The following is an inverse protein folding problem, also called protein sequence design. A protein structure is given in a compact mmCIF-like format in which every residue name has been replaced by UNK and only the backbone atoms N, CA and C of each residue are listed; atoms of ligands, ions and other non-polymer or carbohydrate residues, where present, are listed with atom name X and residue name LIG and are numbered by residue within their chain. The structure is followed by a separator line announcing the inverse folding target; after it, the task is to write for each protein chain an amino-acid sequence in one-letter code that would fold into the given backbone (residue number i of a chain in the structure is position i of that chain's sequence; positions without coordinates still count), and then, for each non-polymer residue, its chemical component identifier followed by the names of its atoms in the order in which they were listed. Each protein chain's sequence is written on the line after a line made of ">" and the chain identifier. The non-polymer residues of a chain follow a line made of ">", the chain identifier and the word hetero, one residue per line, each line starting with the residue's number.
data_IF_386999315735
#
_entry.id   IF_386999315735
#
_cell.length_a   1.000
_cell.length_b   1.000
_cell.length_c   1.000
_cell.angle_alpha   90.00
_cell.angle_beta   90.00
_cell.angle_gamma   90.00
#
_symmetry.space_group_name_H-M   'P 1'
#
loop_
_entity.id
_entity.type
_entity.pdbx_description
1 polymer ?
#
# COMPACT_ATOMS: atom_id res chain seq x y z
N UNK A 1 -15.90 -4.89 13.84
CA UNK A 1 -14.14 -3.83 13.53
C UNK A 1 -13.17 -4.62 13.99
N UNK A 2 -12.52 -4.37 12.37
CA UNK A 2 -11.46 -5.39 12.66
C UNK A 2 -10.14 -5.17 13.80
N UNK A 3 -10.29 -4.11 14.26
CA UNK A 3 -9.14 -3.90 15.02
C UNK A 3 -9.72 -4.62 16.15
N UNK A 4 -10.71 -5.71 16.17
CA UNK A 4 -10.45 -6.40 17.90
C UNK A 4 -9.16 -7.77 18.08
N UNK A 5 -8.87 -6.99 19.17
CA UNK A 5 -8.05 -8.00 19.89
C UNK A 5 -7.07 -6.56 19.98
N UNK A 6 -6.93 -5.48 20.08
CA UNK A 6 -6.10 -4.54 20.32
C UNK A 6 -7.49 -3.81 21.79
N UNK A 7 -6.28 -3.35 22.29
CA UNK A 7 -6.74 -2.18 23.30
C UNK A 7 -7.19 -1.20 23.06
N UNK A 8 -8.26 -0.34 23.66
CA UNK A 8 -8.43 0.89 23.48
C UNK A 8 -7.65 1.90 22.88
N UNK A 9 -6.55 2.18 23.55
CA UNK A 9 -5.53 2.94 23.07
C UNK A 9 -5.04 2.34 21.75
N UNK A 10 -4.85 1.64 20.96
CA UNK A 10 -3.82 0.83 20.33
C UNK A 10 -4.63 0.96 19.15
N UNK A 11 -5.98 0.64 19.39
CA UNK A 11 -6.73 1.59 18.20
C UNK A 11 -7.43 2.33 17.75
N UNK A 12 -6.71 3.51 18.37
CA UNK A 12 -7.04 4.90 18.46
C UNK A 12 -5.71 5.28 17.60
N UNK A 13 -4.60 4.94 18.05
CA UNK A 13 -3.18 5.24 17.38
C UNK A 13 -3.36 4.94 16.18
N UNK A 14 -3.87 3.42 15.68
CA UNK A 14 -4.05 3.05 14.35
C UNK A 14 -4.75 3.55 13.41
N UNK A 15 -5.80 4.26 14.36
CA UNK A 15 -6.90 4.95 13.59
C UNK A 15 -6.29 6.23 13.45
N UNK A 16 -5.15 7.27 14.36
CA UNK A 16 -5.03 8.32 13.88
C UNK A 16 -3.85 8.21 12.72
N UNK A 17 -2.98 6.83 12.63
CA UNK A 17 -2.09 7.06 11.74
C UNK A 17 -2.54 6.74 10.82
N UNK A 18 -3.58 6.22 10.27
CA UNK A 18 -4.48 5.51 8.94
C UNK A 18 -5.14 7.27 8.47
N UNK A 19 -4.97 8.04 9.15
CA UNK A 19 -5.42 9.46 8.45
C UNK A 19 -4.44 10.20 8.35
N UNK A 20 -3.15 9.93 8.99
CA UNK A 20 -2.24 10.82 8.90
C UNK A 20 -0.49 10.42 9.92
N UNK A 21 -0.01 9.29 8.56
CA UNK A 21 0.79 8.58 9.07
C UNK A 21 2.50 9.62 9.85
N UNK A 22 2.26 10.74 9.33
CA UNK A 22 3.29 11.74 9.98
C UNK A 22 3.08 11.96 11.32
N UNK A 23 2.20 11.71 11.54
CA UNK A 23 1.41 12.35 13.02
C UNK A 23 2.81 11.97 14.06
N UNK A 24 2.80 12.95 14.83
CA UNK A 24 4.23 12.91 15.80
C UNK A 24 3.74 12.01 17.05
N UNK A 25 4.66 11.65 17.85
CA UNK A 25 4.08 11.08 18.77
C UNK A 25 3.79 11.26 19.80
N UNK A 26 4.17 13.34 20.08
CA UNK A 26 3.64 14.23 21.05
C UNK A 26 2.24 14.49 20.70
N UNK A 27 1.59 14.70 19.39
CA UNK A 27 0.36 14.86 19.24
C UNK A 27 -0.37 13.81 19.01
N UNK A 28 0.13 12.70 19.24
CA UNK A 28 -0.63 11.25 19.62
C UNK A 28 -1.03 10.93 21.18
N UNK A 29 0.45 11.45 21.58
CA UNK A 29 -0.01 11.26 23.07
C UNK A 29 -1.12 12.36 23.51
N UNK A 30 -0.63 13.46 23.03
CA UNK A 30 -1.93 14.18 23.39
C UNK A 30 -3.43 13.55 23.00
N UNK A 31 -3.46 12.96 22.30
CA UNK A 31 -5.11 12.76 22.01
C UNK A 31 -5.12 11.40 22.17
N UNK A 32 -4.37 10.67 23.00
CA UNK A 32 -4.66 9.26 23.80
C UNK A 32 -4.22 8.89 25.18
N UNK A 33 -3.38 10.43 26.26
CA UNK A 33 -3.43 10.83 27.46
C UNK A 33 -1.92 9.84 27.79
N UNK A 34 -0.95 9.94 27.13
CA UNK A 34 0.25 9.46 26.97
C UNK A 34 1.18 10.00 26.67
N UNK A 35 2.46 9.93 27.40
CA UNK A 35 3.74 10.47 26.95
C UNK A 35 4.40 9.64 26.22
N UNK A 36 5.05 11.09 24.76
CA UNK A 36 5.42 10.59 23.95
C UNK A 36 6.45 8.88 24.09
N UNK A 37 7.28 8.90 24.98
CA UNK A 37 8.17 7.23 25.20
C UNK A 37 7.08 6.36 25.62
N UNK A 38 5.83 6.71 26.10
CA UNK A 38 4.43 5.44 26.08
C UNK A 38 4.13 5.27 24.69
N UNK A 39 3.97 6.27 23.62
CA UNK A 39 3.31 6.30 22.47
C UNK A 39 4.29 5.42 21.91
N UNK A 40 5.63 5.78 21.90
CA UNK A 40 6.40 5.23 20.86
C UNK A 40 6.75 3.62 21.37
N UNK A 41 6.67 3.61 22.49
CA UNK A 41 6.51 1.69 22.95
C UNK A 41 5.49 0.92 22.24
N UNK A 42 3.95 1.96 22.32
CA UNK A 42 3.17 0.97 21.86
C UNK A 42 3.57 0.70 20.22
N UNK A 43 3.57 1.76 19.76
CA UNK A 43 4.12 1.93 18.31
C UNK A 43 4.80 0.48 17.94
N UNK A 44 6.22 1.14 18.30
CA UNK A 44 7.05 -0.25 18.09
C UNK A 44 6.45 -1.85 18.70
N UNK A 45 5.53 -1.93 19.60
CA UNK A 45 5.17 -3.32 19.55
C UNK A 45 4.24 -3.50 18.52
N UNK A 46 3.43 -2.50 17.87
CA UNK A 46 2.31 -2.68 16.94
C UNK A 46 3.32 -3.48 15.12
N UNK A 47 4.62 -2.68 15.10
CA UNK A 47 5.28 -2.69 14.67
C UNK A 47 6.03 -4.18 14.37
N UNK A 48 6.48 -4.54 15.45
CA UNK A 48 6.77 -6.21 16.23
C UNK A 48 5.89 -7.42 15.93
N UNK A 49 4.56 -6.54 16.32
CA UNK A 49 3.53 -7.64 15.92
C UNK A 49 3.27 -7.94 14.59
N UNK A 50 3.75 -6.90 13.49
CA UNK A 50 3.08 -7.17 11.96
C UNK A 50 2.22 -6.73 12.03
N UNK A 51 1.16 -5.86 13.04
CA UNK A 51 -0.09 -5.04 12.51
C UNK A 51 0.23 -4.17 11.63
N UNK A 52 1.14 -3.15 12.44
CA UNK A 52 1.93 -2.05 10.97
C UNK A 52 3.15 -2.63 10.33
N UNK A 53 2.56 -2.99 9.25
CA UNK A 53 3.18 -3.72 7.83
C UNK A 53 4.42 -2.20 7.75
N UNK A 54 3.60 -1.40 6.91
CA UNK A 54 4.59 -0.01 6.35
C UNK A 54 4.24 1.15 6.55
N UNK A 55 5.00 1.76 6.30
CA UNK A 55 4.51 3.41 6.33
C UNK A 55 4.56 3.54 4.84
N UNK A 56 3.80 4.50 4.09
CA UNK A 56 4.09 4.83 2.43
C UNK A 56 3.50 6.02 2.39
N UNK A 57 3.93 6.49 0.91
CA UNK A 57 3.20 7.16 0.40
C UNK A 57 2.53 6.92 -0.95
N UNK A 58 1.65 7.70 -0.50
CA UNK A 58 0.60 7.42 -1.86
C UNK A 58 0.76 8.79 -3.07
N UNK A 59 1.25 8.97 -3.70
CA UNK A 59 1.42 9.59 -5.03
C UNK A 59 0.54 9.96 -6.11
N UNK A 60 0.39 11.00 -6.30
CA UNK A 60 -0.51 11.30 -7.64
C UNK A 60 0.02 11.68 -8.45
N UNK A 61 0.16 10.77 -9.26
CA UNK A 61 1.16 11.19 -10.54
C UNK A 61 0.20 11.77 -12.19
N UNK A 62 -0.46 12.57 -11.83
CA UNK A 62 -1.02 13.82 -12.64
C UNK A 62 -0.43 15.04 -12.27
N UNK A 63 -0.08 14.92 -11.03
CA UNK A 63 0.69 16.49 -10.52
C UNK A 63 2.13 16.54 -11.24
N UNK A 64 2.62 15.46 -11.49
CA UNK A 64 3.92 15.12 -11.85
C UNK A 64 3.73 14.91 -13.81
N UNK A 65 3.83 16.30 -14.27
CA UNK A 65 3.93 16.56 -15.21
C UNK A 65 2.80 15.69 -16.46
N UNK A 66 3.29 14.65 -17.58
CA UNK A 66 2.16 14.10 -17.94
C UNK A 66 1.83 12.84 -18.10
N UNK A 67 2.29 12.12 -16.45
CA UNK A 67 2.69 10.65 -16.11
C UNK A 67 1.03 10.36 -16.37
N UNK A 68 0.91 9.03 -16.66
CA UNK A 68 -0.24 8.54 -16.96
C UNK A 68 -0.62 6.80 -15.88
N UNK A 69 -1.55 7.20 -15.38
CA UNK A 69 -2.13 6.66 -14.45
C UNK A 69 -3.11 5.22 -15.24
N UNK A 70 -2.89 4.21 -14.72
CA UNK A 70 -4.10 3.21 -14.94
C UNK A 70 -4.10 2.23 -14.08
N UNK A 71 -5.33 1.43 -14.15
CA UNK A 71 -5.83 -0.01 -12.90
C UNK A 71 -5.82 -1.16 -14.17
N UNK A 72 -5.45 -2.47 -14.36
CA UNK A 72 -5.89 -3.26 -15.05
C UNK A 72 -6.10 -4.44 -14.21
N UNK A 73 -7.11 -5.34 -14.50
CA UNK A 73 -7.54 -6.34 -14.00
C UNK A 73 -7.32 -7.30 -15.64
N UNK A 74 -6.42 -8.31 -14.24
CA UNK A 74 -5.72 -9.85 -14.75
C UNK A 74 -6.08 -10.73 -14.90
N UNK A 75 -6.36 -11.72 -15.66
CA UNK A 75 -6.65 -12.78 -15.63
C UNK A 75 -5.71 -13.89 -15.69
N UNK A 76 -5.04 -14.37 -14.47
CA UNK A 76 -4.03 -15.92 -14.82
C UNK A 76 -4.00 -17.07 -14.59
N UNK A 77 -3.75 -18.07 -15.34
CA UNK A 77 -3.76 -19.10 -15.19
C UNK A 77 -3.40 -20.16 -13.83
N UNK A 78 -3.74 -20.57 -13.02
CA UNK A 78 -3.35 -20.65 -11.92
C UNK A 78 -1.49 -21.32 -11.93
N UNK A 79 -1.66 -22.26 -12.50
CA UNK A 79 0.05 -22.37 -12.82
C UNK A 79 1.15 -21.45 -13.22
N UNK A 80 0.74 -20.32 -13.62
CA UNK A 80 1.45 -19.21 -13.86
C UNK A 80 1.18 -18.03 -13.23
N UNK A 81 0.33 -18.25 -12.05
CA UNK A 81 0.09 -16.95 -11.15
C UNK A 81 1.12 -16.66 -10.25
N UNK A 82 1.90 -17.40 -9.84
CA UNK A 82 3.20 -16.47 -9.03
C UNK A 82 4.46 -15.84 -9.94
N UNK A 83 4.55 -16.63 -11.11
CA UNK A 83 5.51 -16.03 -12.64
C UNK A 83 5.09 -14.88 -12.95
N UNK A 84 3.59 -14.35 -12.54
CA UNK A 84 3.67 -13.31 -13.65
C UNK A 84 3.02 -12.57 -12.38
N UNK A 85 3.19 -12.47 -10.69
CA UNK A 85 3.34 -11.67 -10.21
C UNK A 85 5.20 -11.71 -9.79
N UNK A 86 5.73 -12.14 -10.12
CA UNK A 86 7.53 -12.02 -10.23
C UNK A 86 7.39 -11.26 -11.12
N UNK A 87 7.05 -10.92 -12.38
CA UNK A 87 7.77 -9.84 -13.20
C UNK A 87 6.75 -9.31 -13.24
N UNK A 88 5.35 -8.85 -12.74
CA UNK A 88 4.87 -7.50 -12.41
C UNK A 88 5.73 -6.63 -11.54
N UNK A 89 6.15 -7.28 -9.96
CA UNK A 89 7.03 -7.06 -9.19
C UNK A 89 8.28 -6.31 -9.52
N UNK A 90 8.66 -6.63 -10.71
CA UNK A 90 10.38 -6.64 -11.33
C UNK A 90 10.31 -5.18 -11.93
N UNK A 91 8.65 -4.71 -12.43
CA UNK A 91 8.71 -3.96 -13.29
C UNK A 91 8.21 -2.55 -12.22
N UNK A 92 9.17 -1.31 -12.52
CA UNK A 92 9.20 0.16 -12.29
C UNK A 92 7.64 0.64 -12.78
N UNK A 93 7.44 0.48 -13.63
CA UNK A 93 5.95 1.05 -14.03
C UNK A 93 5.06 0.07 -13.08
N UNK A 94 5.05 -0.95 -12.48
CA UNK A 94 4.09 -1.11 -11.82
C UNK A 94 4.34 -1.16 -10.54
N UNK A 95 3.18 -0.70 -9.59
CA UNK A 95 3.19 0.85 -8.30
C UNK A 95 2.40 0.08 -7.52
N UNK A 96 1.55 -0.69 -7.77
CA UNK A 96 0.98 -1.84 -6.59
C UNK A 96 0.14 -3.31 -7.45
N UNK A 97 0.14 -4.02 -6.48
CA UNK A 97 -0.41 -5.31 -7.11
C UNK A 97 -1.53 -5.76 -6.14
N UNK A 98 -2.66 -5.95 -6.28
CA UNK A 98 -3.86 -6.62 -5.48
C UNK A 98 -4.25 -8.30 -6.04
N UNK A 99 -4.53 -9.25 -5.55
CA UNK A 99 -5.21 -10.38 -5.37
C UNK A 99 -6.51 -9.86 -4.98
N UNK A 100 -7.30 -10.05 -5.78
CA UNK A 100 -8.77 -9.71 -5.84
C UNK A 100 -9.77 -11.26 -5.96
N UNK A 101 -10.88 -11.23 -5.11
CA UNK A 101 -11.35 -12.52 -4.82
C UNK A 101 -12.08 -12.56 -6.27
N UNK A 102 -12.41 -13.93 -6.72
CA UNK A 102 -12.47 -14.55 -7.75
C UNK A 102 -11.53 -15.44 -8.15
N UNK A 103 -11.19 -15.70 -9.97
CA UNK A 103 -10.37 -17.34 -10.09
C UNK A 103 -9.21 -16.56 -10.00
N UNK A 104 -8.20 -16.19 -9.55
CA UNK A 104 -7.10 -15.93 -10.20
C UNK A 104 -6.76 -15.12 -10.73
N UNK A 105 -7.41 -13.71 -9.98
CA UNK A 105 -7.23 -12.32 -11.00
C UNK A 105 -6.38 -11.71 -10.04
N UNK A 106 -6.07 -10.68 -10.72
CA UNK A 106 -4.74 -9.58 -10.06
C UNK A 106 -5.03 -7.97 -10.69
N UNK A 107 -5.56 -7.21 -9.84
CA UNK A 107 -5.55 -5.95 -9.89
C UNK A 107 -4.25 -5.16 -9.95
N UNK A 108 -3.83 -4.48 -10.95
CA UNK A 108 -2.87 -4.00 -11.16
C UNK A 108 -2.74 -2.45 -10.98
N UNK A 109 -1.98 -1.38 -10.83
CA UNK A 109 -1.52 -0.21 -10.97
C UNK A 109 -0.06 0.30 -11.51
N UNK A 110 -0.65 0.99 -12.60
CA UNK A 110 0.61 0.72 -12.93
C UNK A 110 0.38 2.92 -13.56
N UNK A 111 2.17 3.37 -13.52
CA UNK A 111 1.98 4.16 -13.53
C UNK A 111 3.39 4.85 -14.76
N UNK A 112 3.39 5.49 -15.69
CA UNK A 112 4.15 5.74 -16.64
C UNK A 112 4.27 7.05 -17.12
N UNK A 113 5.97 7.68 -17.48
CA UNK A 113 5.91 9.11 -17.65
C UNK A 113 4.93 9.76 -18.51
N UNK A 114 4.45 8.78 -19.84
CA UNK A 114 3.61 9.28 -20.31
C UNK A 114 2.86 8.46 -21.69
N UNK A 115 2.30 8.67 -22.58
CA UNK A 115 1.28 7.29 -23.07
C UNK A 115 1.99 6.38 -24.09
N UNK A 116 3.37 6.88 -24.62
CA UNK A 116 4.14 6.08 -25.56
C UNK A 116 4.75 5.09 -24.26
N UNK A 117 4.90 5.89 -22.69
CA UNK A 117 5.56 4.80 -22.08
C UNK A 117 4.57 3.51 -21.50
N UNK A 118 3.58 3.93 -21.39
CA UNK A 118 2.12 3.07 -20.85
C UNK A 118 1.87 2.37 -22.41
N UNK A 119 2.18 2.68 -23.37
CA UNK A 119 1.91 1.71 -24.45
C UNK A 119 3.30 0.32 -24.61
N UNK A 120 4.31 1.27 -24.49
CA UNK A 120 5.16 0.12 -23.92
C UNK A 120 5.24 -1.29 -23.50
N UNK A 121 5.01 -0.58 -22.10
CA UNK A 121 4.45 -1.59 -20.93
C UNK A 121 3.35 -2.62 -21.31
N UNK A 122 2.22 -1.74 -21.94
CA UNK A 122 1.24 -3.11 -22.48
C UNK A 122 2.13 -3.84 -23.50
N UNK A 123 2.87 -3.14 -24.72
CA UNK A 123 3.24 -4.73 -25.49
C UNK A 123 4.35 -5.43 -24.83
N UNK A 124 5.13 -5.14 -24.04
CA UNK A 124 6.49 -5.60 -23.28
C UNK A 124 5.71 -6.44 -22.03
N UNK A 125 4.66 -6.48 -21.11
CA UNK A 125 4.28 -7.72 -20.20
C UNK A 125 2.79 -7.87 -20.41
N UNK A 126 2.07 -6.84 -20.82
CA UNK A 126 0.77 -7.29 -20.70
C UNK A 126 0.13 -8.47 -22.30
N UNK A 127 0.99 -8.31 -23.27
CA UNK A 127 0.47 -8.90 -24.26
C UNK A 127 1.90 -10.25 -24.68
#
# INVERSE_FOLDING_TARGET
>A
MYLEGLDEVDQTIITLLTKNARMSYVDIGEAVGLSRVAVKARISALEERGIIEEYTTIINPQKISSAISSYYEIEVEPKYYQKVIDILERNDTVTQIYQVSGKNKLHVHAVSADSDGMEAFLNRVMY
#
